data_IF_539902658013
#
_entry.id   IF_539902658013
#
_cell.length_a   1.000
_cell.length_b   1.000
_cell.length_c   1.000
_cell.angle_alpha   90.00
_cell.angle_beta   90.00
_cell.angle_gamma   90.00
#
_symmetry.space_group_name_H-M   'P 1'
#
loop_
_entity.id
_entity.type
_entity.pdbx_description
1 polymer ?
#
# COMPACT_ATOMS: atom_id res chain seq x y z
N UNK A 1 -33.73 -4.20 15.65
CA UNK A 1 -33.88 -2.42 15.01
C UNK A 1 -32.76 -2.13 15.63
N UNK A 2 -31.52 -2.19 15.43
CA UNK A 2 -30.22 -1.63 16.22
C UNK A 2 -30.41 -0.45 15.24
N UNK A 3 -29.99 0.82 15.93
CA UNK A 3 -29.72 1.94 15.58
C UNK A 3 -28.34 1.92 15.03
N UNK A 4 -28.30 2.75 14.03
CA UNK A 4 -27.03 3.38 12.94
C UNK A 4 -27.10 4.23 13.45
N UNK A 5 -25.96 4.97 14.02
CA UNK A 5 -25.48 6.05 14.98
C UNK A 5 -25.00 7.35 13.45
N UNK A 6 -25.88 7.91 12.98
CA UNK A 6 -25.77 9.04 12.00
C UNK A 6 -24.77 9.84 12.01
N UNK A 7 -23.63 9.69 11.63
CA UNK A 7 -22.49 10.91 11.41
C UNK A 7 -22.90 12.21 11.29
N UNK A 8 -23.30 12.89 11.91
CA UNK A 8 -23.38 14.59 12.06
C UNK A 8 -22.00 14.95 11.07
N UNK A 9 -22.41 15.62 10.60
CA UNK A 9 -21.35 16.63 9.58
C UNK A 9 -21.23 17.78 10.36
N UNK A 10 -20.29 17.14 11.67
CA UNK A 10 -19.68 18.12 12.48
C UNK A 10 -17.85 18.70 11.90
N UNK A 11 -17.96 19.97 11.80
CA UNK A 11 -16.70 20.16 11.64
C UNK A 11 -15.41 19.24 12.12
N UNK A 12 -15.16 18.64 11.03
CA UNK A 12 -13.98 17.47 11.82
C UNK A 12 -12.63 18.51 11.75
N UNK A 13 -12.16 17.35 13.23
CA UNK A 13 -10.65 18.18 13.74
C UNK A 13 -9.27 18.31 12.75
N UNK A 14 -8.74 19.03 13.02
CA UNK A 14 -7.12 18.41 11.97
C UNK A 14 -6.67 17.23 12.58
N UNK A 15 -6.56 17.17 13.78
CA UNK A 15 -6.35 16.06 14.85
C UNK A 15 -7.19 14.78 14.36
N UNK A 16 -8.20 15.27 13.92
CA UNK A 16 -8.73 13.74 13.35
C UNK A 16 -8.51 13.45 12.57
N UNK A 17 -8.53 14.74 11.31
CA UNK A 17 -7.94 13.91 9.96
C UNK A 17 -6.76 13.40 9.76
N UNK A 18 -5.72 14.02 10.83
CA UNK A 18 -4.17 13.43 11.01
C UNK A 18 -4.50 12.10 11.03
N UNK A 19 -5.30 11.20 12.06
CA UNK A 19 -5.18 9.94 12.57
C UNK A 19 -5.90 9.07 11.63
N UNK A 20 -7.28 9.60 10.67
CA UNK A 20 -7.12 9.51 9.43
C UNK A 20 -6.51 9.03 8.22
N UNK A 21 -5.70 9.88 8.11
CA UNK A 21 -4.53 10.13 7.09
C UNK A 21 -3.64 8.63 6.85
N UNK A 22 -2.87 8.90 8.43
CA UNK A 22 -2.40 7.58 9.20
C UNK A 22 -2.97 6.49 9.09
N UNK A 23 -3.77 5.90 8.91
CA UNK A 23 -4.31 4.88 8.90
C UNK A 23 -5.09 4.40 7.44
N UNK A 24 -4.70 5.76 6.36
CA UNK A 24 -5.18 5.07 5.21
C UNK A 24 -3.87 4.87 4.79
N UNK A 25 -2.66 5.50 5.14
CA UNK A 25 -1.46 4.99 4.52
C UNK A 25 -0.95 3.74 5.00
N UNK A 26 -1.19 3.13 6.17
CA UNK A 26 -1.15 1.72 6.57
C UNK A 26 -1.71 0.96 5.79
N UNK A 27 -3.30 1.03 5.47
CA UNK A 27 -4.58 0.49 5.09
C UNK A 27 -3.72 0.03 3.02
N UNK A 28 -3.11 1.04 2.93
CA UNK A 28 -2.58 1.30 1.31
C UNK A 28 -1.50 0.53 1.31
N UNK A 29 -0.42 0.61 2.42
CA UNK A 29 0.90 -0.03 2.64
C UNK A 29 0.61 -1.69 2.24
N UNK A 30 -0.40 -1.81 3.51
CA UNK A 30 -0.56 -3.45 3.41
C UNK A 30 -1.23 -4.00 1.82
N UNK A 31 -2.12 -3.42 1.54
CA UNK A 31 -2.85 -3.83 0.41
C UNK A 31 -1.86 -3.66 -0.59
N UNK A 32 -0.52 -2.66 -0.91
CA UNK A 32 0.81 -2.43 -1.98
C UNK A 32 1.23 -4.10 -1.44
N UNK A 33 2.05 -4.55 0.10
CA UNK A 33 2.31 -5.81 -0.44
C UNK A 33 1.60 -7.02 -0.67
N UNK A 34 0.51 -7.33 -0.22
CA UNK A 34 -0.22 -8.38 -0.69
C UNK A 34 -0.33 -8.64 -1.82
N UNK A 35 -0.19 -7.04 -3.03
CA UNK A 35 -0.37 -7.47 -4.19
C UNK A 35 1.00 -7.37 -5.26
N UNK A 36 2.12 -7.41 -4.18
CA UNK A 36 3.51 -7.03 -4.52
C UNK A 36 3.63 -8.65 -4.01
N UNK A 37 3.02 -9.35 -2.93
CA UNK A 37 3.70 -11.45 -2.62
C UNK A 37 2.50 -11.57 -3.86
N UNK A 38 1.38 -11.17 -4.28
CA UNK A 38 0.48 -12.29 -5.18
C UNK A 38 1.44 -11.92 -5.93
N UNK A 39 2.11 -10.96 -6.79
CA UNK A 39 2.87 -10.88 -8.15
C UNK A 39 4.26 -11.80 -8.31
N UNK A 40 4.52 -12.36 -7.05
CA UNK A 40 5.47 -13.35 -6.94
C UNK A 40 6.65 -12.69 -5.94
N UNK A 41 6.86 -11.28 -5.36
CA UNK A 41 7.91 -11.36 -4.65
C UNK A 41 7.79 -11.78 -3.47
N UNK A 42 9.12 -11.97 -2.79
CA UNK A 42 9.65 -12.62 -1.13
C UNK A 42 8.71 -11.80 -0.65
N UNK A 43 8.37 -11.90 1.08
CA UNK A 43 7.44 -11.19 2.02
C UNK A 43 8.48 -10.10 1.89
N UNK A 44 9.62 -9.79 2.38
CA UNK A 44 10.69 -8.60 3.05
C UNK A 44 10.59 -7.82 1.70
N UNK A 45 11.04 -8.11 0.34
CA UNK A 45 11.03 -7.53 -0.70
C UNK A 45 9.73 -6.56 -1.22
N UNK A 46 8.65 -7.29 -0.95
CA UNK A 46 7.85 -7.23 -0.91
C UNK A 46 7.22 -6.05 -0.15
N UNK A 47 7.48 -5.70 1.01
CA UNK A 47 7.75 -5.07 2.28
C UNK A 47 8.21 -3.41 2.00
N UNK A 48 9.57 -3.78 1.64
CA UNK A 48 10.50 -2.81 1.56
C UNK A 48 9.41 -1.83 0.59
N UNK A 49 9.24 -2.09 -0.81
CA UNK A 49 8.61 -1.76 -1.98
C UNK A 49 6.84 -1.18 -1.84
N UNK A 50 6.58 -1.85 -0.61
CA UNK A 50 5.07 -1.53 0.03
C UNK A 50 5.27 -0.07 0.68
N UNK A 51 6.17 -0.19 1.04
CA UNK A 51 6.56 1.73 2.19
C UNK A 51 7.05 2.37 1.16
N UNK A 52 7.77 2.15 0.13
CA UNK A 52 8.05 3.08 -0.98
C UNK A 52 7.30 3.73 -1.60
N UNK A 53 6.55 4.63 -0.93
CA UNK A 53 5.50 5.15 -1.98
C UNK A 53 5.99 5.88 -2.90
N UNK A 54 6.91 6.13 -3.46
CA UNK A 54 7.50 6.73 -4.69
C UNK A 54 7.82 5.50 -5.85
N UNK A 55 7.79 4.32 -5.86
CA UNK A 55 7.50 3.16 -6.65
C UNK A 55 6.11 2.67 -6.96
N UNK A 56 6.29 2.83 -8.24
CA UNK A 56 4.91 2.40 -9.10
C UNK A 56 4.69 1.09 -8.67
N UNK A 57 3.33 0.68 -8.07
CA UNK A 57 3.09 -1.00 -8.10
C UNK A 57 3.50 -1.15 -9.70
N UNK A 58 2.38 -1.12 -10.34
CA UNK A 58 2.05 -1.86 -11.91
C UNK A 58 3.42 -1.85 -12.00
N UNK A 59 4.47 -0.60 -12.60
CA UNK A 59 5.85 -1.28 -12.87
C UNK A 59 6.31 -1.93 -12.51
N UNK A 60 6.48 -2.61 -10.70
CA UNK A 60 6.99 -3.49 -10.23
C UNK A 60 6.15 -4.72 -10.42
N UNK A 61 5.14 -4.99 -10.54
CA UNK A 61 4.60 -6.09 -11.08
C UNK A 61 4.56 -6.42 -12.86
N UNK A 62 4.82 -5.15 -13.45
CA UNK A 62 5.08 -5.93 -14.70
C UNK A 62 6.65 -5.85 -15.45
N UNK A 63 7.78 -6.00 -14.21
CA UNK A 63 8.65 -6.13 -14.14
C UNK A 63 8.85 -7.98 -14.06
N UNK A 64 7.97 -8.46 -13.42
CA UNK A 64 8.00 -9.85 -12.81
C UNK A 64 7.04 -10.47 -13.70
N UNK A 65 5.79 -9.88 -14.80
CA UNK A 65 5.30 -10.20 -15.82
C UNK A 65 6.29 -10.35 -16.85
N UNK A 66 7.21 -9.90 -17.22
CA UNK A 66 8.14 -9.85 -18.52
C UNK A 66 9.23 -10.39 -18.01
N UNK A 67 9.41 -11.52 -17.03
CA UNK A 67 10.38 -12.82 -16.43
C UNK A 67 11.41 -11.88 -15.96
N UNK A 68 11.26 -10.51 -15.62
CA UNK A 68 12.48 -10.53 -14.62
C UNK A 68 12.88 -10.82 -12.90
N UNK A 69 13.88 -11.39 -12.97
CA UNK A 69 14.33 -11.86 -11.25
C UNK A 69 13.72 -10.53 -10.38
N UNK A 70 13.45 -11.31 -9.26
CA UNK A 70 12.94 -10.35 -8.22
C UNK A 70 14.13 -9.62 -7.89
N UNK A 71 15.71 -9.83 -7.59
CA UNK A 71 16.76 -9.50 -7.39
C UNK A 71 17.02 -7.84 -8.53
N UNK A 72 16.81 -8.22 -10.02
CA UNK A 72 17.13 -7.29 -11.00
C UNK A 72 15.80 -6.44 -10.52
N UNK A 73 14.78 -6.71 -10.99
CA UNK A 73 13.90 -5.72 -10.11
C UNK A 73 13.92 -4.60 -8.98
N UNK A 74 14.19 -4.77 -8.16
CA UNK A 74 14.72 -4.29 -6.62
C UNK A 74 15.92 -3.39 -7.49
N UNK A 75 16.58 -3.88 -8.06
CA UNK A 75 17.67 -3.02 -8.51
C UNK A 75 16.96 -2.02 -8.93
N UNK A 76 16.05 -1.78 -9.98
CA UNK A 76 15.62 -0.85 -11.35
C UNK A 76 14.89 0.29 -10.19
N UNK A 77 14.05 -0.52 -9.35
CA UNK A 77 13.35 0.04 -8.72
C UNK A 77 13.99 0.84 -7.09
N UNK A 78 14.55 0.42 -6.38
CA UNK A 78 14.90 1.05 -5.71
C UNK A 78 16.78 1.63 -5.31
#
# INVERSE_FOLDING_TARGET
MTAIPTAKGGVMSAAELELLYVSEIDRIEQWRHEELERAGYDPESAFVLAASHDVDLHDAVELLNRGCSVDLALQILL
#
